data_IF_682962542530
#
_entry.id   IF_682962542530
#
_cell.length_a   1.000
_cell.length_b   1.000
_cell.length_c   1.000
_cell.angle_alpha   90.00
_cell.angle_beta   90.00
_cell.angle_gamma   90.00
#
_symmetry.space_group_name_H-M   'P 1'
#
loop_
_entity.id
_entity.type
_entity.pdbx_description
1 polymer ?
#
# COMPACT_ATOMS: atom_id res chain seq x y z
N UNK A 1 -13.45 8.97 -7.60
CA UNK A 1 -12.32 7.79 -7.30
C UNK A 1 -12.34 7.16 -9.03
N UNK A 2 -10.66 6.55 -9.22
CA UNK A 2 -10.90 5.78 -10.13
C UNK A 2 -11.27 4.30 -9.61
N UNK A 3 -12.29 3.86 -10.92
CA UNK A 3 -12.47 2.30 -10.60
C UNK A 3 -11.57 1.67 -9.78
N UNK A 4 -11.85 0.62 -9.08
CA UNK A 4 -11.20 -0.08 -7.99
C UNK A 4 -9.81 0.68 -7.66
N UNK A 5 -9.50 1.79 -7.67
CA UNK A 5 -8.28 2.64 -7.13
C UNK A 5 -7.88 1.84 -5.48
N UNK A 6 -8.79 1.71 -4.42
CA UNK A 6 -8.21 0.72 -3.55
C UNK A 6 -7.98 -0.21 -3.33
N UNK A 7 -7.96 -1.05 -4.71
CA UNK A 7 -7.40 -2.46 -4.73
C UNK A 7 -5.93 -2.46 -4.60
N UNK A 8 -5.19 -1.05 -5.26
CA UNK A 8 -3.64 -0.94 -5.12
C UNK A 8 -3.21 -1.15 -3.34
N UNK A 9 -4.08 -0.92 -2.46
CA UNK A 9 -3.52 -1.18 -1.20
C UNK A 9 -3.66 -2.47 -1.28
N UNK A 10 -4.18 -3.19 -1.32
CA UNK A 10 -4.96 -4.47 -0.83
C UNK A 10 -3.81 -5.67 -1.85
N UNK A 11 -3.22 -5.18 -2.94
CA UNK A 11 -2.37 -6.01 -3.69
C UNK A 11 -1.10 -5.70 -2.91
N UNK A 12 -0.71 -4.56 -2.14
CA UNK A 12 0.79 -4.62 -1.52
C UNK A 12 0.48 -5.23 -0.59
N UNK A 13 -0.43 -5.29 0.55
CA UNK A 13 -1.15 -5.94 1.72
C UNK A 13 -0.95 -7.25 1.20
N UNK A 14 -1.24 -7.81 0.10
CA UNK A 14 -0.80 -9.35 -0.54
C UNK A 14 0.69 -9.67 -0.62
N UNK A 15 0.96 -8.55 -1.40
CA UNK A 15 3.02 -8.59 -1.78
C UNK A 15 3.68 -8.95 -0.62
N UNK A 16 2.99 -7.96 0.76
CA UNK A 16 3.81 -7.90 1.78
C UNK A 16 3.71 -8.59 2.52
N UNK A 17 2.42 -10.00 2.89
CA UNK A 17 2.66 -11.14 3.27
C UNK A 17 3.13 -12.27 2.45
N UNK A 18 4.36 -12.39 1.25
CA UNK A 18 4.61 -12.87 0.95
C UNK A 18 6.07 -13.13 1.18
N UNK A 19 6.73 -13.95 2.35
CA UNK A 19 8.29 -14.23 2.46
C UNK A 19 9.15 -13.66 1.34
N UNK A 20 9.27 -14.14 -0.30
CA UNK A 20 9.83 -13.83 -1.10
C UNK A 20 9.87 -12.34 -0.94
N UNK A 21 8.98 -11.76 -0.89
CA UNK A 21 8.92 -9.68 -1.31
C UNK A 21 9.34 -9.50 0.09
N UNK A 22 9.20 -10.00 1.16
CA UNK A 22 9.67 -9.58 2.87
C UNK A 22 11.11 -9.72 2.81
N UNK A 23 11.75 -10.80 2.01
CA UNK A 23 13.49 -10.72 1.67
C UNK A 23 13.90 -9.72 1.04
N UNK A 24 13.03 -9.82 -0.29
CA UNK A 24 13.26 -8.44 -1.47
C UNK A 24 13.59 -7.56 -0.83
N UNK A 25 12.53 -6.53 -0.30
CA UNK A 25 12.58 -5.29 0.06
C UNK A 25 13.57 -4.75 1.23
N UNK A 26 13.96 -3.50 1.15
CA UNK A 26 14.76 -3.22 1.72
C UNK A 26 16.35 -3.50 1.27
N UNK A 27 16.72 -4.17 0.39
CA UNK A 27 17.71 -4.75 -0.38
C UNK A 27 18.53 -3.57 -0.92
N UNK A 28 19.98 -3.62 -1.47
CA UNK A 28 20.58 -2.75 -2.51
C UNK A 28 19.60 -3.06 -3.68
N UNK A 29 19.40 -4.03 -4.78
CA UNK A 29 18.92 -4.15 -5.68
C UNK A 29 17.15 -3.80 -5.58
N UNK A 30 16.44 -3.32 -4.39
CA UNK A 30 15.53 -3.23 -4.74
C UNK A 30 15.37 -1.51 -4.46
N UNK A 31 16.46 -0.89 -3.96
CA UNK A 31 16.65 0.34 -3.74
C UNK A 31 16.71 0.97 -5.11
N UNK A 32 18.03 0.18 -5.75
CA UNK A 32 18.38 0.66 -7.61
C UNK A 32 16.38 0.36 -8.34
N UNK A 33 16.11 -0.59 -7.76
CA UNK A 33 14.96 -0.35 -8.43
C UNK A 33 14.29 0.30 -8.57
N UNK A 34 14.29 0.92 -7.59
CA UNK A 34 12.68 2.10 -7.27
C UNK A 34 13.55 3.39 -8.03
N UNK A 35 14.72 3.64 -8.31
CA UNK A 35 15.37 4.68 -8.58
C UNK A 35 15.11 4.60 -10.48
N UNK A 36 14.66 3.28 -10.86
CA UNK A 36 14.69 3.22 -11.88
C UNK A 36 13.00 3.33 -12.52
N UNK A 37 11.95 3.27 -11.67
CA UNK A 37 10.97 2.82 -11.83
C UNK A 37 10.33 4.01 -11.80
N UNK A 38 10.14 4.79 -10.39
CA UNK A 38 9.74 6.08 -9.95
C UNK A 38 10.55 6.84 -11.01
N UNK A 39 9.06 8.18 -11.36
CA UNK A 39 9.90 9.49 -12.22
C UNK A 39 10.94 9.88 -10.97
N UNK A 40 11.76 10.87 -11.86
CA UNK A 40 12.90 12.00 -11.30
C UNK A 40 11.93 12.66 -9.98
N UNK A 41 10.68 13.00 -10.33
CA UNK A 41 10.37 13.88 -9.24
C UNK A 41 9.42 13.37 -8.01
N UNK A 42 9.23 11.96 -8.22
CA UNK A 42 8.97 11.20 -7.01
C UNK A 42 9.75 10.88 -6.04
N UNK A 43 8.89 11.29 -4.80
CA UNK A 43 9.75 10.98 -3.37
C UNK A 43 9.99 9.06 -3.08
N UNK A 44 10.92 8.73 -3.35
CA UNK A 44 11.64 7.72 -3.01
C UNK A 44 11.07 7.23 -1.64
N UNK A 45 10.97 7.86 -0.59
CA UNK A 45 11.26 7.73 0.89
C UNK A 45 9.64 7.38 1.01
N UNK A 46 9.18 6.36 0.85
CA UNK A 46 7.67 5.75 1.40
C UNK A 46 7.12 6.25 2.42
N UNK A 47 7.77 6.35 3.49
CA UNK A 47 7.83 6.69 4.99
C UNK A 47 7.31 8.15 5.06
N UNK A 48 7.51 9.05 3.87
CA UNK A 48 7.55 10.24 3.53
C UNK A 48 6.22 10.50 3.18
N UNK A 49 4.89 9.65 1.91
CA UNK A 49 4.49 9.13 1.10
C UNK A 49 2.98 9.50 1.87
N UNK A 50 2.44 10.72 1.87
CA UNK A 50 0.64 10.92 2.18
C UNK A 50 -0.01 9.60 1.87
N UNK A 51 0.40 9.45 0.38
CA UNK A 51 -0.86 7.83 -0.02
C UNK A 51 -0.27 6.34 0.87
N UNK A 52 0.63 6.18 1.40
CA UNK A 52 0.63 5.41 2.47
C UNK A 52 0.71 5.94 4.11
N UNK A 53 0.68 7.00 4.36
CA UNK A 53 0.62 7.54 5.82
C UNK A 53 -0.87 7.51 5.93
N UNK A 54 -2.14 8.17 4.86
CA UNK A 54 -2.89 9.11 5.03
C UNK A 54 -3.06 9.54 6.24
N UNK A 55 -2.72 10.78 6.62
CA UNK A 55 -2.70 11.16 8.20
C UNK A 55 -3.96 11.97 8.55
N UNK A 56 -4.40 12.29 7.14
CA UNK A 56 -5.69 13.13 7.12
C UNK A 56 -6.54 11.97 7.54
N UNK A 57 -7.56 11.71 8.50
CA UNK A 57 -8.60 10.96 8.71
C UNK A 57 -10.07 11.05 8.16
N UNK A 58 -10.43 12.60 7.43
CA UNK A 58 -11.39 12.49 7.14
C UNK A 58 -11.36 11.24 5.68
N UNK A 59 -10.19 11.71 4.91
CA UNK A 59 -9.52 10.90 3.71
C UNK A 59 -9.56 9.60 4.22
N UNK A 60 -8.78 8.90 5.25
CA UNK A 60 -8.58 7.54 5.82
C UNK A 60 -10.41 7.31 5.78
N UNK A 61 -11.41 7.71 6.80
CA UNK A 61 -12.42 7.37 6.65
C UNK A 61 -12.77 7.13 5.39
N UNK A 62 -12.67 7.94 4.45
CA UNK A 62 -13.89 7.88 2.85
C UNK A 62 -13.25 6.85 2.30
N UNK A 63 -11.99 6.45 2.63
CA UNK A 63 -11.13 5.37 1.87
C UNK A 63 -11.64 4.00 2.21
N UNK A 64 -11.58 3.98 3.59
CA UNK A 64 -12.12 2.81 4.54
C UNK A 64 -13.61 2.76 3.60
N UNK A 65 -14.74 3.32 3.71
CA UNK A 65 -15.72 3.63 3.18
C UNK A 65 -15.92 2.60 1.82
N UNK A 66 -15.37 3.53 0.56
CA UNK A 66 -14.96 3.51 -0.47
C UNK A 66 -14.52 2.32 -0.77
N UNK A 67 -13.45 1.75 -0.02
CA UNK A 67 -13.07 0.44 -0.25
C UNK A 67 -14.40 -0.90 0.19
N UNK A 68 -14.80 -1.33 1.04
CA UNK A 68 -16.00 -1.79 1.72
C UNK A 68 -16.97 -1.86 0.79
N UNK A 69 -17.37 -0.54 -0.12
CA UNK A 69 -18.23 -0.83 -1.58
C UNK A 69 -17.68 -1.89 -2.63
N UNK A 70 -16.62 -1.97 -2.44
CA UNK A 70 -15.67 -3.07 -3.66
C UNK A 70 -15.73 -4.62 -2.77
N UNK A 71 -16.80 -4.76 -1.73
CA UNK A 71 -16.71 -6.48 -1.08
C UNK A 71 -17.36 -7.17 -2.06
N UNK A 72 -17.90 -7.06 -2.70
CA UNK A 72 -18.88 -7.42 -3.84
C UNK A 72 -17.52 -8.49 -5.14
N UNK A 73 -17.11 -7.75 -5.39
CA UNK A 73 -15.71 -8.41 -5.85
C UNK A 73 -14.28 -9.82 -5.68
N UNK A 74 -14.72 -9.31 -4.05
CA UNK A 74 -14.05 -10.32 -3.45
C UNK A 74 -13.90 -11.83 -2.97
N UNK A 75 -13.11 -12.67 -3.35
CA UNK A 75 -13.63 -14.23 -2.89
C UNK A 75 -13.61 -14.01 -1.49
N UNK A 76 -14.85 -14.40 -0.57
CA UNK A 76 -14.75 -14.61 0.80
C UNK A 76 -14.53 -13.09 2.03
N UNK A 77 -14.26 -13.28 2.70
CA UNK A 77 -14.09 -11.97 3.09
C UNK A 77 -13.42 -10.91 2.92
N UNK A 78 -13.74 -9.77 2.52
CA UNK A 78 -12.55 -8.95 2.60
C UNK A 78 -11.90 -8.36 3.94
N UNK A 79 -10.60 -8.03 4.07
CA UNK A 79 -9.66 -7.53 4.76
C UNK A 79 -10.51 -6.24 5.34
N UNK A 80 -10.59 -5.66 6.58
CA UNK A 80 -10.75 -4.59 6.97
C UNK A 80 -9.20 -3.77 5.87
N UNK A 81 -10.12 -2.15 6.17
CA UNK A 81 -8.64 -1.14 5.40
C UNK A 81 -7.67 -0.70 6.13
N UNK A 82 -8.16 -1.02 7.52
CA UNK A 82 -7.17 -0.46 8.73
C UNK A 82 -6.11 -1.61 8.61
N UNK A 83 -6.58 -2.75 8.65
CA UNK A 83 -5.42 -3.67 8.72
C UNK A 83 -4.48 -3.84 7.52
N UNK A 84 -5.30 -3.53 6.22
CA UNK A 84 -3.94 -3.00 5.25
C UNK A 84 -3.36 -1.97 5.41
N UNK A 85 -3.71 -0.79 5.69
CA UNK A 85 -3.27 0.53 6.07
C UNK A 85 -2.05 -0.19 7.19
N UNK A 86 -2.64 -1.19 8.44
CA UNK A 86 -1.42 -1.66 9.57
C UNK A 86 -0.23 -1.88 8.96
N UNK A 87 -0.56 -2.94 7.95
CA UNK A 87 0.88 -3.98 7.64
C UNK A 87 1.70 -2.99 6.73
N UNK A 88 1.14 -2.07 5.90
CA UNK A 88 1.62 -1.33 5.01
C UNK A 88 3.00 -0.36 6.05
N UNK A 89 2.18 -0.14 7.20
CA UNK A 89 3.16 1.36 7.63
C UNK A 89 3.79 0.12 8.70
N UNK A 90 4.08 -1.06 8.98
CA UNK A 90 4.70 -1.97 9.33
C UNK A 90 6.18 -2.17 8.69
N UNK A 91 5.61 -2.07 7.22
CA UNK A 91 7.05 -2.22 6.64
C UNK A 91 7.76 -1.25 5.92
N UNK A 92 6.93 -0.04 5.97
CA UNK A 92 7.33 1.06 5.52
C UNK A 92 8.94 1.96 5.52
N UNK A 93 9.46 1.24 6.41
CA UNK A 93 10.66 1.64 6.59
C UNK A 93 12.10 1.06 5.85
N UNK A 94 11.25 -0.23 5.11
CA UNK A 94 11.86 -1.14 4.03
C UNK A 94 11.19 -1.34 2.77
N UNK A 95 10.26 -0.32 2.66
CA UNK A 95 9.66 0.18 1.37
C UNK A 95 10.25 1.56 0.40
#
# INVERSE_FOLDING_TARGET
MPENFLRHYYDVHQLLATPEVQAFIGTPAYEERKRIRFRQDDNLKISENEAFLLRDARTRALYAVEYQKTSGIYYGRQIPFEDILRRIKENMARL
#
